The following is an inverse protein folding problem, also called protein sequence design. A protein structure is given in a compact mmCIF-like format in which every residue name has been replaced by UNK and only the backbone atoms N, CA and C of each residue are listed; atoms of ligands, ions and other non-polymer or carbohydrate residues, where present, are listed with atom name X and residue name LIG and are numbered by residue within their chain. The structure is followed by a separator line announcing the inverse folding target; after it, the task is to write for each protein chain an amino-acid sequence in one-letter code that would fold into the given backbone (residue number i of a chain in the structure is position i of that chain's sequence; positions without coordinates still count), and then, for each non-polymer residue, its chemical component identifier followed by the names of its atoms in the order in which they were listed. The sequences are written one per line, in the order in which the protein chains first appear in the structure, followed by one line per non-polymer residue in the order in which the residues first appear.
data_IF_614932640830
#
_entry.id   IF_614932640830
#
_cell.length_a   1.000
_cell.length_b   1.000
_cell.length_c   1.000
_cell.angle_alpha   90.00
_cell.angle_beta   90.00
_cell.angle_gamma   90.00
#
_symmetry.space_group_name_H-M   'P 1'
#
loop_
_entity.id
_entity.type
_entity.pdbx_description
1 polymer ?
#
# COMPACT_ATOMS: atom_id res chain seq x y z
N UNK A 1 -27.26 -6.38 -1.71
CA UNK A 1 -26.75 -5.27 -0.64
C UNK A 1 -25.28 -6.11 -0.14
N UNK A 2 -25.69 -6.72 0.33
CA UNK A 2 -24.79 -7.48 1.39
C UNK A 2 -23.79 -8.73 0.62
N UNK A 3 -24.44 -9.64 -0.12
CA UNK A 3 -23.27 -10.36 -1.03
C UNK A 3 -22.42 -9.56 -1.04
N UNK A 4 -22.64 -8.33 -2.22
CA UNK A 4 -21.62 -7.64 -3.09
C UNK A 4 -20.65 -7.13 -1.97
N UNK A 5 -21.12 -6.30 -0.75
CA UNK A 5 -20.19 -6.16 0.49
C UNK A 5 -19.69 -7.46 1.43
N UNK A 6 -19.72 -8.63 1.06
CA UNK A 6 -19.14 -9.32 1.80
C UNK A 6 -18.14 -9.99 0.79
N UNK A 7 -18.17 -10.57 -0.20
CA UNK A 7 -17.02 -10.60 -1.39
C UNK A 7 -16.33 -9.37 -1.35
N UNK A 8 -16.32 -8.28 -1.48
CA UNK A 8 -15.47 -6.85 -1.33
C UNK A 8 -14.56 -7.24 -0.23
N UNK A 9 -15.25 -7.50 1.18
CA UNK A 9 -13.96 -7.65 2.09
C UNK A 9 -13.44 -9.11 2.13
N UNK A 10 -13.78 -10.37 1.37
CA UNK A 10 -13.31 -11.69 1.26
C UNK A 10 -11.98 -11.18 0.34
N UNK A 11 -12.20 -10.37 -0.21
CA UNK A 11 -10.65 -9.99 -1.63
C UNK A 11 -9.64 -9.37 -0.60
N UNK A 12 -10.19 -8.28 -0.44
CA UNK A 12 -8.74 -7.33 0.57
C UNK A 12 -8.80 -8.21 1.66
N UNK A 13 -8.93 -8.92 2.45
CA UNK A 13 -8.56 -9.82 3.53
C UNK A 13 -7.67 -10.89 2.86
N UNK A 14 -8.12 -11.12 1.67
CA UNK A 14 -6.61 -12.23 1.06
C UNK A 14 -5.56 -11.24 0.78
N UNK A 15 -5.68 -10.62 -0.24
CA UNK A 15 -4.46 -9.43 -0.72
C UNK A 15 -3.51 -9.24 0.34
N UNK A 16 -4.63 -8.91 1.68
CA UNK A 16 -3.67 -8.37 3.01
C UNK A 16 -2.95 -9.74 3.52
N UNK A 17 -3.48 -10.89 3.10
CA UNK A 17 -2.68 -12.04 4.35
C UNK A 17 -1.72 -12.21 3.01
N UNK A 18 -1.61 -12.02 1.78
CA UNK A 18 -0.72 -12.17 0.68
C UNK A 18 0.66 -11.25 1.07
N UNK A 19 -0.05 -9.53 1.53
CA UNK A 19 1.37 -8.83 2.04
C UNK A 19 1.70 -9.20 3.32
N UNK A 20 1.11 -9.41 4.61
CA UNK A 20 1.56 -9.73 5.74
C UNK A 20 2.61 -11.09 5.81
N UNK A 21 2.25 -12.15 4.91
CA UNK A 21 3.22 -13.21 4.34
C UNK A 21 4.53 -13.14 3.42
N UNK A 22 4.29 -12.18 2.71
CA UNK A 22 5.74 -11.34 2.03
C UNK A 22 6.45 -10.87 3.26
N UNK A 23 6.17 -10.17 3.90
CA UNK A 23 6.78 -9.26 5.07
C UNK A 23 6.82 -10.05 6.26
N UNK A 24 6.95 -11.20 6.71
CA UNK A 24 7.41 -12.20 7.16
C UNK A 24 8.83 -12.95 7.04
N UNK A 25 8.20 -12.97 5.63
CA UNK A 25 9.44 -13.89 4.83
C UNK A 25 10.42 -13.07 4.06
N UNK A 26 10.36 -12.07 3.90
CA UNK A 26 10.96 -11.01 2.54
C UNK A 26 12.47 -11.04 3.97
N UNK A 27 13.28 -11.15 3.20
CA UNK A 27 14.93 -11.46 3.55
C UNK A 27 16.02 -10.65 2.37
N UNK A 28 16.99 -10.53 2.60
CA UNK A 28 17.39 -9.80 1.60
C UNK A 28 18.57 -10.87 1.40
N UNK A 29 19.47 -10.66 -0.08
CA UNK A 29 20.52 -11.66 -0.43
C UNK A 29 21.62 -11.86 -0.06
N UNK A 30 21.98 -11.13 0.90
CA UNK A 30 23.34 -10.61 1.80
C UNK A 30 23.70 -10.59 2.97
N UNK A 31 25.04 -11.04 2.96
CA UNK A 31 25.26 -11.54 3.73
C UNK A 31 25.65 -9.99 4.99
N UNK A 32 24.81 -9.80 5.84
CA UNK A 32 25.62 -8.16 6.67
C UNK A 32 24.65 -7.36 6.26
N UNK A 33 23.73 -7.10 5.07
CA UNK A 33 22.91 -6.01 4.57
C UNK A 33 21.52 -5.87 5.93
N UNK A 34 21.65 -4.59 6.39
CA UNK A 34 20.44 -3.95 7.15
C UNK A 34 19.37 -3.99 6.43
N UNK A 35 17.62 -5.00 6.55
CA UNK A 35 16.94 -5.11 6.51
C UNK A 35 15.85 -4.62 7.28
N UNK A 36 14.70 -3.76 6.71
CA UNK A 36 13.84 -3.38 7.56
C UNK A 36 12.34 -3.41 5.84
N UNK A 37 11.09 -3.52 6.84
CA UNK A 37 10.09 -3.79 6.24
C UNK A 37 9.18 -2.74 7.02
N UNK A 38 8.61 -2.08 5.99
CA UNK A 38 7.92 -0.92 6.24
C UNK A 38 6.21 -1.25 5.36
N UNK A 39 5.44 -1.64 6.79
CA UNK A 39 3.55 -1.80 6.30
C UNK A 39 2.74 -0.91 6.48
N UNK A 40 2.40 0.02 5.23
CA UNK A 40 1.53 0.66 5.32
C UNK A 40 -0.31 0.39 5.45
N UNK A 41 -1.23 -0.10 5.82
CA UNK A 41 -2.72 -0.30 5.74
C UNK A 41 -3.40 0.82 5.93
N UNK A 42 -3.96 1.01 4.55
CA UNK A 42 -5.47 1.82 4.37
C UNK A 42 -6.63 1.75 4.30
N UNK A 43 -7.71 2.46 5.31
CA UNK A 43 -8.68 2.28 5.20
C UNK A 43 -8.61 0.84 5.39
N UNK A 44 -8.00 0.31 6.37
CA UNK A 44 -8.47 -1.19 7.62
C UNK A 44 -9.36 -1.39 8.58
N UNK A 45 -9.93 -2.63 8.43
CA UNK A 45 -10.61 -2.54 9.81
C UNK A 45 -10.20 -3.07 10.93
N UNK A 46 -10.34 -2.12 12.24
CA UNK A 46 -9.96 -2.35 13.59
C UNK A 46 -9.80 -3.73 14.33
N UNK A 47 -10.16 -5.26 13.36
CA UNK A 47 -10.19 -6.78 13.00
C UNK A 47 -8.93 -6.89 12.60
N UNK A 48 -8.55 -6.03 11.31
CA UNK A 48 -7.69 -6.34 10.44
C UNK A 48 -6.49 -6.09 10.95
N UNK A 49 -6.39 -4.80 11.55
CA UNK A 49 -5.29 -3.71 12.32
C UNK A 49 -4.68 -4.97 13.57
N UNK A 50 -5.91 -5.91 14.20
CA UNK A 50 -5.50 -6.51 15.36
C UNK A 50 -4.80 -7.37 14.86
N UNK A 51 -5.58 -8.18 13.65
CA UNK A 51 -4.44 -9.47 13.23
C UNK A 51 -3.22 -9.27 12.53
N UNK A 52 -3.18 -8.24 12.33
CA UNK A 52 -1.72 -8.05 11.64
C UNK A 52 -0.56 -7.23 13.11
N UNK A 53 -0.81 -6.76 13.93
CA UNK A 53 -0.51 -6.54 14.87
C UNK A 53 -0.04 -8.37 15.62
N UNK A 54 -1.11 -9.08 16.44
CA UNK A 54 -0.86 -10.08 16.57
C UNK A 54 0.05 -11.18 16.03
N UNK A 55 -0.53 -11.01 14.63
CA UNK A 55 0.24 -11.81 13.50
C UNK A 55 1.86 -11.59 13.44
N UNK A 56 2.15 -10.28 13.43
CA UNK A 56 3.76 -10.26 13.12
C UNK A 56 4.73 -9.82 14.60
N UNK A 57 3.38 -10.04 16.04
CA UNK A 57 4.02 -10.12 17.19
C UNK A 57 4.42 -11.31 17.79
N UNK A 58 3.85 -12.24 17.43
CA UNK A 58 3.36 -13.88 17.34
C UNK A 58 4.67 -14.72 16.38
N UNK A 59 4.72 -13.97 15.46
CA UNK A 59 6.33 -14.29 14.49
C UNK A 59 7.56 -13.68 14.58
N UNK A 60 7.58 -12.59 15.78
CA UNK A 60 8.58 -12.22 15.80
C UNK A 60 9.71 -11.09 14.97
N UNK A 61 7.83 -10.98 13.93
CA UNK A 61 8.38 -9.60 12.72
C UNK A 61 8.63 -8.55 13.14
N UNK A 62 7.89 -8.07 14.47
CA UNK A 62 8.02 -6.89 14.64
C UNK A 62 9.64 -6.15 15.04
N UNK A 63 10.11 -6.97 15.12
CA UNK A 63 11.82 -6.47 15.45
C UNK A 63 12.03 -6.16 13.74
N UNK A 64 11.66 -6.20 12.40
CA UNK A 64 12.05 -5.53 11.28
C UNK A 64 10.81 -4.64 10.78
N UNK A 65 10.02 -5.01 10.80
CA UNK A 65 8.35 -4.72 10.24
C UNK A 65 8.13 -3.38 11.19
N UNK A 66 7.81 -2.24 10.79
CA UNK A 66 7.19 -1.16 11.51
C UNK A 66 5.82 -0.50 10.56
N UNK A 67 4.50 -0.25 11.51
CA UNK A 67 3.38 -0.62 11.00
C UNK A 67 3.05 0.82 11.18
N UNK A 68 2.20 1.34 9.90
CA UNK A 68 1.60 2.52 9.87
C UNK A 68 0.00 2.02 9.29
N UNK A 69 -0.99 2.24 10.28
CA UNK A 69 -2.36 1.57 9.74
C UNK A 69 -3.07 2.73 10.42
N UNK A 70 -4.12 2.77 9.24
CA UNK A 70 -5.40 3.79 9.14
C UNK A 70 -6.26 3.18 9.06
N UNK A 71 -7.71 3.14 9.96
CA UNK A 71 -8.76 2.67 10.25
C UNK A 71 -9.47 3.21 8.85
N UNK A 72 -10.62 2.28 8.41
CA UNK A 72 -11.92 2.92 7.96
C UNK A 72 -12.51 3.63 8.61
N UNK A 73 -12.26 4.03 9.81
CA UNK A 73 -13.60 4.81 10.61
C UNK A 73 -12.39 6.29 10.74
N UNK A 74 -11.01 6.55 10.12
CA UNK A 74 -10.60 7.55 10.32
C UNK A 74 -10.52 8.27 9.13
N UNK A 75 -10.36 9.75 9.80
CA UNK A 75 -10.59 10.96 8.41
C UNK A 75 -10.01 9.88 6.88
N UNK A 76 -10.53 10.96 6.13
CA UNK A 76 -9.72 10.32 4.64
C UNK A 76 -8.86 10.94 4.45
N UNK A 77 -8.28 12.69 5.11
CA UNK A 77 -7.05 12.93 4.91
C UNK A 77 -6.07 11.99 5.55
N UNK A 78 -6.27 11.62 6.66
CA UNK A 78 -5.54 10.80 7.31
C UNK A 78 -4.69 9.43 6.45
N UNK A 79 -6.00 9.45 5.67
CA UNK A 79 -5.79 7.86 4.73
C UNK A 79 -4.65 8.39 3.47
N UNK A 80 -4.82 9.21 3.31
CA UNK A 80 -4.25 10.11 1.82
C UNK A 80 -2.47 10.38 2.82
N UNK A 81 -2.52 10.79 3.83
CA UNK A 81 -1.39 10.91 4.26
C UNK A 81 0.00 9.66 4.85
N UNK A 82 -1.10 8.70 5.04
CA UNK A 82 -0.32 7.46 5.59
C UNK A 82 0.57 6.77 4.81
N UNK A 83 0.60 6.85 3.16
CA UNK A 83 1.66 6.14 2.52
C UNK A 83 2.58 7.16 2.12
N UNK A 84 2.87 8.53 2.41
CA UNK A 84 3.46 9.48 2.22
C UNK A 84 4.45 9.17 3.75
N UNK A 85 3.76 9.18 4.09
CA UNK A 85 4.82 9.28 6.01
C UNK A 85 5.14 7.82 5.96
N UNK A 86 4.94 6.90 5.66
CA UNK A 86 5.70 5.46 5.19
C UNK A 86 6.45 5.31 4.31
N UNK A 87 6.23 6.16 3.85
CA UNK A 87 7.71 6.43 1.93
C UNK A 87 8.58 7.36 2.71
N UNK A 88 8.25 8.37 3.34
CA UNK A 88 9.35 9.47 4.34
C UNK A 88 9.84 8.60 5.18
N UNK A 89 9.65 7.49 5.78
CA UNK A 89 10.33 6.62 7.33
C UNK A 89 11.09 5.65 6.38
N UNK A 90 11.16 5.43 5.52
CA UNK A 90 11.17 3.97 4.77
C UNK A 90 12.37 5.12 3.59
N UNK A 91 12.49 6.20 3.36
CA UNK A 91 13.71 6.77 2.95
C UNK A 91 14.46 7.39 3.59
N UNK A 92 14.13 7.78 4.90
CA UNK A 92 15.13 7.60 5.97
C UNK A 92 15.91 6.36 6.32
N UNK A 93 15.02 5.27 6.52
CA UNK A 93 16.08 3.64 6.81
C UNK A 93 17.17 3.39 5.45
N UNK A 94 16.57 4.07 4.29
CA UNK A 94 17.27 3.56 2.93
C UNK A 94 18.51 4.81 2.62
N UNK A 95 18.26 5.33 2.47
CA UNK A 95 19.33 6.90 2.15
C UNK A 95 19.94 7.28 3.10
N UNK A 96 19.22 7.37 4.81
CA UNK A 96 20.48 7.88 5.70
C UNK A 96 20.86 6.74 6.30
N UNK A 97 20.49 5.27 6.83
CA UNK A 97 21.10 4.44 7.83
C UNK A 97 21.28 3.13 6.57
N UNK A 98 21.29 3.39 5.33
CA UNK A 98 22.18 2.61 4.56
C UNK A 98 21.40 1.05 4.08
N UNK A 99 19.83 1.14 4.94
CA UNK A 99 18.95 -0.76 5.00
C UNK A 99 18.28 -0.42 3.73
N UNK A 100 18.38 -1.80 3.49
CA UNK A 100 17.32 -2.69 2.21
C UNK A 100 16.08 -2.27 2.66
N UNK A 101 15.02 -1.58 2.01
CA UNK A 101 14.15 -1.34 2.95
C UNK A 101 12.62 -2.13 1.61
N UNK A 102 12.02 -2.82 2.24
CA UNK A 102 10.60 -3.12 1.81
C UNK A 102 9.38 -2.69 2.03
N UNK A 103 8.92 -2.13 1.29
CA UNK A 103 7.62 -1.28 1.42
C UNK A 103 6.17 -1.82 0.66
N UNK A 104 5.48 -2.20 1.62
CA UNK A 104 3.96 -2.75 1.52
C UNK A 104 3.24 -1.97 1.73
N UNK A 105 2.45 -1.79 0.72
CA UNK A 105 1.11 -0.50 0.51
C UNK A 105 -0.40 -1.21 0.43
N UNK A 106 -0.60 -1.30 1.20
CA UNK A 106 -2.40 -1.82 1.06
C UNK A 106 -3.90 -1.04 1.75
N UNK A 107 -4.65 -0.74 1.48
CA UNK A 107 -5.23 -0.89 0.23
C UNK A 107 -5.12 0.59 -0.41
N UNK A 108 -4.47 0.23 -1.92
CA UNK A 108 -4.28 1.43 -2.56
C UNK A 108 -5.40 1.91 -3.29
N UNK A 109 -6.76 1.15 -3.47
CA UNK A 109 -8.07 1.61 -4.19
C UNK A 109 -8.67 2.53 -2.47
N UNK A 110 -8.56 1.36 -1.64
CA UNK A 110 -9.17 2.66 -0.21
C UNK A 110 -8.42 3.97 -0.98
N UNK A 111 -7.25 4.09 -0.39
CA UNK A 111 -6.43 5.40 -0.68
C UNK A 111 -7.33 6.39 -2.26
N UNK A 112 -7.30 5.77 -3.33
CA UNK A 112 -8.08 6.47 -4.23
C UNK A 112 -9.50 6.79 -3.85
N UNK A 113 -10.13 6.16 -3.30
CA UNK A 113 -11.44 6.31 -2.42
C UNK A 113 -11.11 7.71 -1.54
N UNK A 114 -10.30 7.69 -0.82
CA UNK A 114 -10.09 8.87 0.02
C UNK A 114 -9.67 10.37 -1.03
N UNK A 115 -9.50 9.89 -1.65
CA UNK A 115 -8.91 11.19 -2.48
C UNK A 115 -9.96 11.50 -3.51
N UNK A 116 -10.68 10.58 -4.28
CA UNK A 116 -12.06 11.21 -4.44
C UNK A 116 -13.12 11.37 -3.71
N UNK A 117 -13.22 11.44 -2.43
CA UNK A 117 -14.08 12.11 -1.42
C UNK A 117 -13.72 13.36 -1.22
N UNK A 118 -12.26 13.48 -1.06
CA UNK A 118 -11.99 14.92 -1.01
C UNK A 118 -11.48 15.80 -2.15
N UNK A 119 -11.45 15.20 -3.41
CA UNK A 119 -11.96 16.02 -4.40
C UNK A 119 -13.25 16.47 -4.85
N UNK A 120 -14.35 15.52 -4.09
CA UNK A 120 -15.41 16.18 -4.44
C UNK A 120 -16.03 16.77 -3.24
N UNK A 121 -15.49 17.01 -2.22
CA UNK A 121 -15.89 18.09 -1.09
C UNK A 121 -15.16 19.09 -1.45
N UNK A 122 -13.98 18.98 -2.40
CA UNK A 122 -13.15 20.07 -3.18
C UNK A 122 -14.37 21.28 -4.59
N UNK A 123 -15.36 19.96 -4.63
CA UNK A 123 -16.00 20.54 -5.96
C UNK A 123 -14.88 20.75 -7.15
N UNK A 124 -13.89 20.09 -7.35
CA UNK A 124 -13.04 19.82 -8.10
C UNK A 124 -13.70 18.83 -8.99
N UNK A 125 -13.33 18.94 -10.80
CA UNK A 125 -13.64 18.67 -12.01
C UNK A 125 -13.98 16.96 -12.32
N UNK A 126 -14.74 16.04 -12.03
CA UNK A 126 -14.44 14.75 -11.90
C UNK A 126 -13.70 13.99 -13.24
N UNK A 127 -12.89 13.37 -12.91
CA UNK A 127 -12.28 12.51 -14.13
C UNK A 127 -13.16 11.68 -14.53
N UNK A 128 -12.48 10.34 -15.00
CA UNK A 128 -12.52 8.89 -15.39
C UNK A 128 -13.10 8.38 -13.68
N UNK A 129 -14.65 7.55 -13.83
CA UNK A 129 -15.56 7.16 -12.84
C UNK A 129 -15.56 8.31 -11.69
N UNK A 130 -15.47 9.13 -11.69
CA UNK A 130 -15.69 10.74 -10.51
C UNK A 130 -14.38 10.64 -10.13
N UNK A 131 -13.20 9.80 -10.04
CA UNK A 131 -11.42 9.87 -9.42
C UNK A 131 -11.55 11.87 -9.87
N UNK A 132 -10.11 12.39 -9.47
CA UNK A 132 -9.65 13.63 -10.03
C UNK A 132 -9.03 13.27 -10.66
N UNK A 133 -8.91 14.51 -11.94
CA UNK A 133 -7.95 14.45 -13.03
C UNK A 133 -6.39 14.07 -12.78
N UNK A 134 -6.18 14.41 -11.66
CA UNK A 134 -4.54 14.05 -11.15
C UNK A 134 -4.22 12.86 -10.47
N UNK A 135 -5.28 12.19 -10.72
CA UNK A 135 -4.94 10.38 -9.82
C UNK A 135 -4.00 9.79 -10.31
N UNK A 136 -3.40 9.79 -11.60
CA UNK A 136 -2.20 9.51 -12.81
C UNK A 136 -0.62 9.92 -11.67
N UNK A 137 -0.88 11.18 -11.68
CA UNK A 137 0.25 12.03 -11.20
C UNK A 137 0.25 11.98 -10.03
N UNK A 138 -0.82 11.67 -8.81
CA UNK A 138 -0.89 11.50 -7.46
C UNK A 138 0.23 10.18 -7.73
N UNK A 139 -0.86 9.39 -7.83
CA UNK A 139 -0.32 7.71 -7.89
C UNK A 139 1.52 7.66 -8.11
N UNK A 140 1.86 8.19 -9.28
CA UNK A 140 3.28 7.93 -9.98
C UNK A 140 4.35 8.97 -8.67
N UNK A 141 3.54 9.99 -8.04
CA UNK A 141 4.27 10.95 -6.48
C UNK A 141 4.75 9.96 -5.57
N UNK A 142 3.81 8.86 -5.37
CA UNK A 142 4.05 7.50 -4.40
C UNK A 142 5.01 6.30 -4.64
N UNK A 143 4.46 5.93 -6.20
CA UNK A 143 5.56 4.91 -6.61
C UNK A 143 7.02 5.04 -7.09
N UNK A 144 7.01 6.54 -7.48
CA UNK A 144 8.63 6.82 -8.20
C UNK A 144 9.23 6.89 -6.93
N UNK A 145 9.17 6.72 -5.48
CA UNK A 145 9.92 6.71 -4.50
C UNK A 145 10.63 5.77 -4.31
N UNK A 146 10.03 4.36 -5.09
CA UNK A 146 11.24 3.17 -4.82
C UNK A 146 12.17 3.50 -6.13
N UNK A 147 13.30 3.02 -5.32
CA UNK A 147 14.62 3.03 -6.13
C UNK A 147 15.91 3.08 -5.58
N UNK A 148 16.89 2.90 -6.55
CA UNK A 148 18.38 3.60 -5.58
C UNK A 148 18.24 4.78 -5.76
N UNK A 149 19.56 5.84 -4.68
CA UNK A 149 20.13 6.82 -4.90
C UNK A 149 21.67 6.71 -5.08
N UNK A 150 21.86 7.39 -6.33
CA UNK A 150 23.48 7.07 -6.49
C UNK A 150 24.31 7.45 -5.53
N UNK A 151 25.40 6.56 -5.02
CA UNK A 151 26.30 6.82 -3.77
C UNK A 151 25.81 6.72 -2.73
N UNK A 152 24.43 5.99 -2.30
CA UNK A 152 23.81 5.62 -1.53
C UNK A 152 24.16 3.84 -1.55
N UNK A 153 23.60 3.20 -0.26
CA UNK A 153 23.80 1.24 -0.44
C UNK A 153 22.26 1.11 -0.54
N UNK A 154 21.61 1.79 0.43
CA UNK A 154 20.35 1.24 0.17
C UNK A 154 19.60 1.75 -0.70
N UNK A 155 18.02 0.93 -0.43
CA UNK A 155 17.41 0.96 -2.05
C UNK A 155 15.66 0.57 -1.11
N UNK A 156 15.15 1.08 -1.91
CA UNK A 156 13.66 1.07 -1.56
C UNK A 156 12.85 0.51 -2.81
N UNK A 157 12.25 -0.89 -2.05
CA UNK A 157 11.45 -1.53 -2.95
C UNK A 157 10.27 -1.78 -2.55
N UNK A 158 8.94 -1.10 -3.85
CA UNK A 158 7.58 -1.28 -3.38
C UNK A 158 6.66 -2.26 -3.77
N UNK A 159 5.61 -2.53 -2.96
CA UNK A 159 4.83 -3.91 -3.34
C UNK A 159 3.53 -2.79 -2.92
N UNK A 160 3.29 -2.25 -4.08
CA UNK A 160 1.63 -1.94 -3.94
C UNK A 160 0.43 -3.18 -3.96
N UNK A 161 -0.34 -3.09 -3.29
CA UNK A 161 -1.77 -3.80 -3.04
C UNK A 161 -3.04 -2.97 -3.05
N UNK A 162 -3.72 -3.67 -4.37
CA UNK A 162 -5.04 -2.90 -4.58
C UNK A 162 -5.71 -4.10 -4.89
N UNK A 163 -7.18 -3.50 -4.40
CA UNK A 163 -8.46 -4.53 -4.33
C UNK A 163 -8.83 -4.21 -6.51
N UNK A 164 -9.81 -4.89 -7.16
CA UNK A 164 -10.41 -4.17 -8.16
C UNK A 164 -11.88 -4.46 -7.86
N UNK A 165 -12.46 -3.65 -7.76
CA UNK A 165 -13.69 -3.57 -7.89
C UNK A 165 -14.74 -3.89 -9.01
N UNK A 166 -15.29 -5.01 -8.26
CA UNK A 166 -16.40 -6.03 -9.66
C UNK A 166 -15.38 -6.93 -10.53
N UNK A 167 -14.00 -7.12 -10.25
CA UNK A 167 -13.19 -7.67 -10.59
C UNK A 167 -12.59 -7.26 -12.42
N UNK A 168 -13.06 -6.01 -12.02
CA UNK A 168 -12.44 -5.16 -13.59
C UNK A 168 -11.26 -4.47 -13.67
N UNK A 169 -10.24 -5.25 -14.27
CA UNK A 169 -8.68 -4.29 -14.79
C UNK A 169 -8.83 -3.60 -15.30
N UNK A 170 -9.88 -2.97 -16.12
CA UNK A 170 -9.70 -1.59 -16.44
C UNK A 170 -10.06 -0.60 -15.48
N UNK A 171 -10.42 -0.80 -14.35
CA UNK A 171 -10.78 0.14 -13.43
C UNK A 171 -9.56 1.33 -13.26
N UNK A 172 -9.62 2.23 -12.97
CA UNK A 172 -8.60 3.70 -12.88
C UNK A 172 -7.94 3.35 -12.18
N UNK A 173 -7.97 2.86 -11.11
CA UNK A 173 -7.21 2.21 -9.95
C UNK A 173 -5.99 1.18 -10.29
N UNK A 174 -6.31 -0.11 -11.24
CA UNK A 174 -5.67 -1.03 -11.28
C UNK A 174 -5.09 -0.82 -12.72
N UNK A 175 -5.31 0.31 -13.81
CA UNK A 175 -5.20 0.90 -15.14
C UNK A 175 -4.19 1.56 -14.82
N UNK A 176 -4.31 2.65 -14.07
CA UNK A 176 -2.65 3.37 -13.82
C UNK A 176 -1.90 2.76 -13.43
N UNK A 177 -1.92 2.34 -12.16
CA UNK A 177 -1.30 1.19 -11.31
C UNK A 177 -0.43 0.60 -12.44
N UNK A 178 -1.16 -0.07 -13.24
CA UNK A 178 -0.35 -1.34 -14.02
C UNK A 178 0.45 0.06 -15.21
N UNK A 179 0.12 1.09 -15.93
CA UNK A 179 1.70 2.71 -16.43
C UNK A 179 2.55 2.10 -15.52
N UNK A 180 2.27 2.37 -14.41
CA UNK A 180 3.24 3.39 -13.32
C UNK A 180 4.03 2.22 -13.12
N UNK A 181 3.65 0.88 -12.58
CA UNK A 181 4.73 0.07 -12.21
C UNK A 181 5.29 -0.93 -13.24
N UNK A 182 6.50 -1.74 -12.67
CA UNK A 182 6.93 -2.41 -13.96
C UNK A 182 6.78 -3.73 -13.96
N UNK A 183 5.49 -3.91 -13.02
CA UNK A 183 4.69 -5.82 -13.07
C UNK A 183 3.56 -5.79 -12.33
N UNK A 184 3.00 -6.49 -12.63
CA UNK A 184 1.40 -6.86 -12.11
C UNK A 184 1.24 -8.39 -11.86
N UNK A 185 0.97 -8.63 -10.78
CA UNK A 185 0.39 -9.57 -10.16
C UNK A 185 -0.94 -10.20 -9.98
N UNK A 186 -1.60 -10.56 -10.55
CA UNK A 186 -3.15 -11.07 -10.16
C UNK A 186 -3.05 -12.43 -9.91
N UNK A 187 -4.31 -11.76 -8.73
CA UNK A 187 -4.47 -13.01 -7.85
C UNK A 187 -6.08 -13.30 -8.08
N UNK A 188 -6.08 -14.10 -9.21
CA UNK A 188 -7.43 -14.61 -9.37
C UNK A 188 -7.84 -15.60 -8.27
N UNK A 189 -9.66 -15.47 -7.96
CA UNK A 189 -10.84 -16.34 -6.90
C UNK A 189 -10.42 -17.68 -8.19
N UNK A 190 -10.23 -18.24 -8.64
CA UNK A 190 -10.62 -19.83 -8.77
C UNK A 190 -11.54 -20.43 -7.86
#
# INVERSE_FOLDING_TARGET
HDSHRRQRQMCIRDSNQIGAQIARQATVLGEGEAFAVVFAAMGITAEEARFFQADFERTGALERVTLFLNLADDPAVERIITPRLALTFAEYLAFDLDYQVLVILTDLTNYAEALREISAAREEVPGRRGFPGYLYSDLSTIYERAGRIEGKKGSITQIPILSMPNDDITHPIPDLTGYITEGQVYVDRA
#
